data_IF_134876206033
#
_entry.id   IF_134876206033
#
_cell.length_a   1.000
_cell.length_b   1.000
_cell.length_c   1.000
_cell.angle_alpha   90.00
_cell.angle_beta   90.00
_cell.angle_gamma   90.00
#
_symmetry.space_group_name_H-M   'P 1'
#
loop_
_entity.id
_entity.type
_entity.pdbx_description
1 polymer ?
#
# COMPACT_ATOMS: atom_id res chain seq x y z
N UNK A 1 -46.20 30.64 -41.15
CA UNK A 1 -45.27 29.59 -40.38
C UNK A 1 -44.24 29.68 -41.83
N UNK A 2 -42.84 30.03 -41.27
CA UNK A 2 -41.53 29.69 -42.20
C UNK A 2 -41.71 31.15 -43.08
N UNK A 3 -40.60 32.12 -42.55
CA UNK A 3 -39.75 32.14 -43.33
C UNK A 3 -39.03 33.52 -44.18
N UNK A 4 -38.84 34.67 -44.04
CA UNK A 4 -38.20 35.24 -45.37
C UNK A 4 -36.59 35.80 -44.17
N UNK A 5 -35.51 35.27 -45.28
CA UNK A 5 -34.25 35.44 -44.67
C UNK A 5 -33.55 36.76 -45.05
N UNK A 6 -33.25 37.67 -43.99
CA UNK A 6 -32.63 39.35 -44.13
C UNK A 6 -30.66 39.01 -43.70
N UNK A 7 -30.48 38.50 -45.07
CA UNK A 7 -29.14 38.44 -44.83
C UNK A 7 -28.34 39.87 -45.08
N UNK A 8 -27.71 39.70 -43.41
CA UNK A 8 -26.57 41.03 -42.97
C UNK A 8 -24.99 40.59 -42.97
N UNK A 9 -24.56 40.81 -43.83
CA UNK A 9 -23.04 40.03 -43.88
C UNK A 9 -22.44 40.85 -42.97
N UNK A 10 -21.87 39.88 -42.15
CA UNK A 10 -20.90 40.41 -40.60
C UNK A 10 -19.74 39.64 -41.36
N UNK A 11 -18.94 40.53 -41.61
CA UNK A 11 -17.20 40.44 -42.30
C UNK A 11 -16.50 40.22 -40.79
N UNK A 12 -16.28 38.79 -40.59
CA UNK A 12 -15.55 37.99 -39.49
C UNK A 12 -13.91 38.86 -39.91
N UNK A 13 -13.68 40.26 -39.12
CA UNK A 13 -12.04 40.60 -38.98
C UNK A 13 -11.83 39.22 -38.29
N UNK A 14 -10.56 38.87 -38.89
CA UNK A 14 -9.86 37.73 -38.56
C UNK A 14 -8.59 39.21 -37.98
N UNK A 15 -8.62 38.43 -36.32
CA UNK A 15 -7.60 39.09 -35.36
C UNK A 15 -6.71 38.33 -36.08
N UNK A 16 -5.08 38.69 -36.99
CA UNK A 16 -4.33 37.83 -37.24
C UNK A 16 -3.41 38.88 -35.62
N UNK A 17 -2.90 37.52 -34.78
CA UNK A 17 -1.59 38.01 -34.04
C UNK A 17 -1.16 36.43 -34.19
N UNK A 18 -0.34 36.56 -35.44
CA UNK A 18 0.65 35.98 -35.40
C UNK A 18 1.71 36.73 -34.74
N UNK A 19 2.07 36.14 -33.68
CA UNK A 19 3.51 36.08 -32.48
C UNK A 19 4.28 35.35 -33.44
N UNK A 20 4.99 36.24 -34.09
CA UNK A 20 6.24 36.08 -35.33
C UNK A 20 6.95 34.87 -33.94
N UNK A 21 6.88 33.79 -33.85
CA UNK A 21 7.99 32.97 -33.21
C UNK A 21 9.31 33.36 -33.98
N UNK A 22 9.96 34.00 -33.35
CA UNK A 22 11.35 33.61 -33.93
C UNK A 22 12.24 32.78 -33.51
N UNK A 23 12.28 31.68 -34.45
CA UNK A 23 13.26 30.77 -33.85
C UNK A 23 14.43 31.09 -34.16
N UNK A 24 14.75 31.12 -32.71
CA UNK A 24 16.75 31.58 -32.66
C UNK A 24 17.27 29.71 -32.66
N UNK A 25 16.96 29.51 -34.01
CA UNK A 25 18.26 28.98 -34.21
C UNK A 25 19.39 28.04 -33.33
N UNK A 26 19.56 27.20 -32.38
CA UNK A 26 20.53 27.00 -31.77
C UNK A 26 21.75 26.22 -32.46
N UNK A 27 22.46 27.27 -32.73
CA UNK A 27 23.81 26.42 -33.45
C UNK A 27 25.25 27.21 -32.86
N UNK A 28 25.06 25.67 -31.54
CA UNK A 28 25.83 25.48 -30.48
C UNK A 28 27.54 25.52 -31.12
N UNK A 29 27.98 26.77 -31.64
CA UNK A 29 29.62 26.42 -31.50
C UNK A 29 30.03 27.07 -30.75
N UNK A 30 31.33 26.42 -30.22
CA UNK A 30 32.40 26.72 -28.85
C UNK A 30 33.21 27.60 -30.06
N UNK A 31 33.28 28.93 -29.47
CA UNK A 31 34.28 29.89 -29.52
C UNK A 31 34.39 30.54 -31.12
N UNK A 32 33.64 31.49 -31.19
CA UNK A 32 34.36 32.17 -32.65
C UNK A 32 32.95 33.31 -32.68
N UNK A 33 33.54 34.68 -33.17
CA UNK A 33 32.78 35.61 -33.77
C UNK A 33 31.29 34.84 -34.41
N UNK A 34 30.20 35.16 -34.15
CA UNK A 34 28.63 34.30 -34.96
C UNK A 34 28.73 35.62 -35.68
N UNK A 35 28.85 35.58 -37.52
CA UNK A 35 27.86 36.21 -37.82
C UNK A 35 27.13 35.31 -38.03
N UNK A 36 25.57 35.67 -37.89
CA UNK A 36 24.40 35.14 -37.90
C UNK A 36 23.52 35.79 -39.20
N UNK A 37 23.29 35.31 -40.28
CA UNK A 37 22.76 35.95 -41.47
C UNK A 37 21.48 35.30 -41.43
N UNK A 38 20.29 35.94 -41.31
CA UNK A 38 18.97 35.24 -41.51
C UNK A 38 18.46 34.92 -42.85
N UNK A 39 18.44 33.99 -43.22
CA UNK A 39 17.25 33.66 -44.49
C UNK A 39 16.12 33.47 -44.40
N UNK A 40 15.18 34.54 -44.80
CA UNK A 40 13.92 35.01 -44.98
C UNK A 40 13.24 33.76 -46.36
N UNK A 41 12.78 32.83 -46.09
CA UNK A 41 11.55 32.59 -46.65
C UNK A 41 10.95 33.09 -47.57
N UNK A 42 10.71 33.49 -48.82
CA UNK A 42 9.84 33.79 -49.65
C UNK A 42 8.80 34.74 -49.56
N UNK A 43 8.65 35.91 -50.12
CA UNK A 43 6.99 36.77 -50.20
C UNK A 43 7.15 38.25 -50.00
N UNK A 44 7.81 38.98 -51.02
CA UNK A 44 8.01 40.24 -50.91
C UNK A 44 7.40 41.21 -50.29
N UNK A 45 7.67 41.75 -49.47
CA UNK A 45 7.40 43.65 -49.40
C UNK A 45 8.66 44.06 -48.42
N UNK A 46 9.49 45.18 -48.54
CA UNK A 46 10.16 45.86 -48.04
C UNK A 46 10.14 45.99 -46.33
N UNK A 47 11.42 44.74 -45.86
CA UNK A 47 11.81 44.91 -44.72
C UNK A 47 13.16 45.25 -44.88
N UNK A 48 13.41 46.42 -44.39
CA UNK A 48 14.75 47.02 -44.21
C UNK A 48 15.87 45.56 -43.31
N UNK A 49 16.69 45.02 -43.91
CA UNK A 49 17.39 44.25 -43.54
C UNK A 49 18.42 44.97 -42.53
N UNK A 50 17.61 45.00 -41.30
CA UNK A 50 18.77 45.65 -39.92
C UNK A 50 19.36 44.57 -40.17
N UNK A 51 20.58 43.42 -40.33
CA UNK A 51 21.61 43.25 -40.46
C UNK A 51 22.23 43.70 -38.96
N UNK A 52 21.15 43.46 -37.52
CA UNK A 52 21.51 43.76 -36.47
C UNK A 52 22.44 42.85 -36.21
N UNK A 53 23.64 43.05 -36.06
CA UNK A 53 24.78 42.37 -35.83
C UNK A 53 24.47 42.43 -33.97
N UNK A 54 24.40 41.23 -33.89
CA UNK A 54 24.22 40.85 -32.08
C UNK A 54 25.37 40.55 -31.54
N UNK A 55 26.31 40.65 -31.30
CA UNK A 55 27.58 40.85 -30.28
C UNK A 55 27.13 40.62 -29.13
N UNK A 56 27.67 39.02 -28.67
CA UNK A 56 27.62 38.66 -27.10
C UNK A 56 28.78 38.62 -26.49
N UNK A 57 28.93 39.65 -25.87
CA UNK A 57 30.80 39.73 -25.12
C UNK A 57 30.69 38.81 -23.44
N UNK A 58 31.49 38.49 -23.29
CA UNK A 58 32.46 38.03 -22.14
C UNK A 58 31.44 37.98 -20.08
N UNK A 59 30.12 38.36 -20.57
CA UNK A 59 29.51 38.05 -19.31
C UNK A 59 28.10 37.38 -19.18
N UNK A 60 28.42 36.10 -19.88
CA UNK A 60 27.41 35.18 -19.21
C UNK A 60 27.63 34.28 -18.01
N UNK A 61 26.38 34.58 -17.88
CA UNK A 61 25.82 34.38 -15.89
C UNK A 61 25.16 32.52 -16.33
N UNK A 62 25.37 32.05 -15.50
CA UNK A 62 24.63 30.37 -15.00
C UNK A 62 23.28 31.06 -14.74
N UNK A 63 22.08 30.36 -15.53
CA UNK A 63 20.71 29.89 -14.28
C UNK A 63 21.16 28.43 -13.70
N UNK A 64 20.58 28.58 -12.18
CA UNK A 64 20.77 27.47 -12.46
C UNK A 64 19.22 26.80 -12.29
N UNK A 65 19.71 25.35 -12.66
CA UNK A 65 18.22 24.24 -12.59
C UNK A 65 17.56 24.19 -11.10
N UNK A 66 16.36 23.86 -11.66
CA UNK A 66 15.89 23.36 -10.08
C UNK A 66 15.42 21.75 -9.86
N UNK A 67 15.79 20.90 -8.93
CA UNK A 67 15.40 19.00 -9.02
C UNK A 67 14.64 19.19 -8.62
N UNK A 68 13.85 18.46 -8.97
CA UNK A 68 12.47 17.39 -8.62
C UNK A 68 12.46 16.07 -8.72
N UNK A 69 12.15 15.58 -7.40
CA UNK A 69 12.47 14.72 -7.33
C UNK A 69 11.16 13.74 -7.20
N UNK A 70 10.93 12.55 -7.74
CA UNK A 70 9.60 11.78 -8.88
C UNK A 70 9.39 10.41 -8.14
N UNK A 71 8.50 10.36 -7.09
CA UNK A 71 8.29 8.70 -6.64
C UNK A 71 8.31 7.74 -7.71
N UNK A 72 9.01 6.32 -7.80
CA UNK A 72 9.09 5.15 -8.47
C UNK A 72 8.80 4.22 -7.38
N UNK A 73 7.53 3.30 -7.54
CA UNK A 73 7.56 2.08 -6.83
C UNK A 73 8.11 0.88 -7.45
N UNK A 74 8.46 0.79 -8.96
CA UNK A 74 9.21 -0.36 -9.08
C UNK A 74 11.42 -0.01 -8.61
N UNK A 75 11.41 0.80 -8.09
CA UNK A 75 12.37 1.02 -7.84
C UNK A 75 12.97 0.61 -6.16
N UNK A 76 13.87 -0.12 -5.73
CA UNK A 76 13.81 -0.48 -4.29
C UNK A 76 13.85 0.70 -3.44
N UNK A 77 13.40 0.44 -2.33
CA UNK A 77 13.31 1.93 -1.30
C UNK A 77 14.77 2.30 -1.25
N UNK A 78 14.88 3.61 -0.90
CA UNK A 78 16.16 4.14 -1.08
C UNK A 78 17.02 4.76 -2.21
N UNK A 79 16.78 4.25 -3.29
CA UNK A 79 17.67 4.12 -4.40
C UNK A 79 17.12 5.38 -5.13
N UNK A 80 18.33 5.82 -6.19
CA UNK A 80 17.66 7.33 -7.18
C UNK A 80 18.57 6.92 -8.18
N UNK A 81 17.68 7.48 -9.48
CA UNK A 81 18.16 7.15 -10.69
C UNK A 81 17.65 8.61 -11.83
N UNK A 82 18.59 9.07 -12.05
CA UNK A 82 18.47 10.50 -13.25
C UNK A 82 17.34 9.71 -13.98
N UNK A 83 16.14 10.52 -14.31
CA UNK A 83 15.45 10.27 -15.60
C UNK A 83 15.43 11.60 -16.27
N UNK A 84 15.80 12.79 -16.23
CA UNK A 84 16.00 13.48 -17.12
C UNK A 84 17.43 14.97 -16.56
N UNK A 85 18.85 14.73 -17.24
CA UNK A 85 19.84 15.80 -16.41
C UNK A 85 19.27 17.01 -16.25
N UNK A 86 19.73 17.97 -15.24
CA UNK A 86 19.49 19.45 -15.13
C UNK A 86 20.67 19.98 -16.54
N UNK A 87 19.96 20.68 -16.88
CA UNK A 87 21.42 21.65 -17.51
C UNK A 87 20.76 23.07 -17.13
N UNK A 88 22.34 23.76 -17.10
CA UNK A 88 21.98 25.11 -16.59
C UNK A 88 21.50 26.34 -17.71
N UNK A 89 20.86 26.70 -16.96
CA UNK A 89 20.60 27.73 -18.14
C UNK A 89 21.53 29.48 -18.20
N UNK A 90 21.73 29.81 -19.07
CA UNK A 90 22.44 31.21 -19.36
C UNK A 90 21.90 32.84 -19.62
N UNK A 91 22.31 33.55 -18.94
CA UNK A 91 21.66 35.10 -19.21
C UNK A 91 23.06 35.63 -19.58
N UNK A 92 23.00 36.94 -20.32
CA UNK A 92 23.81 37.65 -21.08
C UNK A 92 23.72 39.19 -20.91
N UNK A 93 24.54 40.13 -21.27
CA UNK A 93 24.26 41.04 -21.48
C UNK A 93 24.08 41.52 -23.30
N UNK A 94 23.27 41.58 -23.53
CA UNK A 94 23.04 41.67 -24.98
C UNK A 94 23.21 43.21 -25.32
N UNK A 95 24.51 43.52 -26.58
CA UNK A 95 24.35 44.47 -26.96
C UNK A 95 23.97 45.01 -28.04
N UNK A 96 23.39 45.51 -29.18
CA UNK A 96 22.94 46.03 -30.26
C UNK A 96 23.42 47.51 -31.21
N UNK A 97 24.05 46.97 -31.71
CA UNK A 97 25.16 48.07 -32.89
C UNK A 97 24.11 48.57 -33.88
N UNK A 98 24.36 49.67 -34.46
CA UNK A 98 23.84 50.19 -35.84
C UNK A 98 24.84 49.35 -36.92
N UNK A 99 24.53 48.87 -37.77
CA UNK A 99 25.46 47.94 -38.59
C UNK A 99 26.44 49.23 -40.13
N UNK A 100 25.56 50.11 -39.78
CA UNK A 100 25.94 51.61 -40.54
C UNK A 100 27.02 52.38 -39.82
N UNK A 101 26.90 52.56 -38.67
CA UNK A 101 28.01 53.35 -38.04
C UNK A 101 28.59 52.31 -37.02
N UNK A 102 28.13 51.64 -36.76
CA UNK A 102 29.03 50.34 -35.56
C UNK A 102 28.60 51.14 -34.33
N UNK A 103 27.74 52.06 -33.98
CA UNK A 103 27.36 53.09 -32.84
C UNK A 103 26.65 52.04 -31.87
N UNK A 104 26.93 51.82 -30.57
CA UNK A 104 26.09 51.01 -29.54
C UNK A 104 24.46 51.84 -29.66
N UNK A 105 23.52 51.11 -29.93
CA UNK A 105 22.18 51.39 -30.16
C UNK A 105 21.65 50.91 -28.65
N UNK A 106 21.20 49.92 -28.04
CA UNK A 106 21.08 49.61 -26.70
C UNK A 106 21.81 48.22 -26.54
N UNK A 107 21.66 48.13 -24.90
CA UNK A 107 22.35 47.44 -24.33
C UNK A 107 21.01 47.03 -23.14
N UNK A 108 20.93 45.69 -23.10
CA UNK A 108 20.23 44.93 -22.55
C UNK A 108 20.94 44.13 -21.50
N UNK A 109 20.48 44.24 -20.06
CA UNK A 109 21.58 43.13 -18.92
C UNK A 109 20.55 42.17 -18.93
N UNK A 110 21.22 40.91 -18.35
CA UNK A 110 20.29 39.40 -17.74
C UNK A 110 19.05 39.11 -18.54
N UNK A 111 19.38 39.11 -20.28
CA UNK A 111 18.74 38.33 -21.18
C UNK A 111 19.12 37.34 -21.38
N UNK A 112 18.29 36.42 -20.92
CA UNK A 112 17.76 34.90 -20.77
C UNK A 112 18.32 34.25 -22.26
N UNK A 113 19.45 33.84 -22.51
CA UNK A 113 19.21 33.23 -24.07
C UNK A 113 19.28 31.66 -24.20
N UNK A 114 19.66 30.99 -22.84
CA UNK A 114 19.22 29.91 -23.09
C UNK A 114 18.41 29.49 -21.57
N UNK A 115 17.11 28.66 -21.41
CA UNK A 115 16.48 28.07 -20.56
C UNK A 115 17.56 27.21 -19.59
N UNK A 116 16.84 27.23 -18.16
CA UNK A 116 17.64 26.31 -17.63
C UNK A 116 17.08 24.88 -17.77
N UNK A 117 17.25 23.53 -17.86
CA UNK A 117 16.19 22.23 -17.72
C UNK A 117 16.71 21.91 -16.55
N UNK A 118 15.21 21.89 -16.28
CA UNK A 118 15.17 20.59 -14.58
C UNK A 118 16.16 19.31 -14.34
N UNK A 119 16.48 19.48 -13.52
CA UNK A 119 16.41 17.84 -13.67
C UNK A 119 15.37 16.56 -12.81
N UNK A 120 15.19 15.61 -13.05
CA UNK A 120 14.48 14.96 -12.37
C UNK A 120 15.09 14.00 -12.06
N UNK A 121 14.72 13.47 -10.68
CA UNK A 121 15.71 12.12 -9.99
C UNK A 121 14.47 11.16 -9.53
N UNK A 122 14.42 10.22 -10.47
CA UNK A 122 13.30 8.88 -9.52
C UNK A 122 13.96 8.75 -8.24
N UNK A 123 12.89 8.63 -7.12
CA UNK A 123 13.06 8.13 -5.95
C UNK A 123 12.46 6.76 -5.68
N UNK A 124 13.77 5.60 -5.14
CA UNK A 124 12.63 4.30 -5.08
C UNK A 124 11.59 4.21 -3.81
N UNK A 125 10.24 4.08 -4.26
CA UNK A 125 9.71 3.53 -3.16
C UNK A 125 8.95 2.33 -3.15
N UNK A 126 9.64 1.04 -3.65
CA UNK A 126 9.09 0.04 -3.65
C UNK A 126 8.59 -0.54 -2.76
N UNK A 127 7.30 -1.03 -2.52
CA UNK A 127 6.65 -1.37 -1.32
C UNK A 127 7.35 -2.51 -0.43
N UNK A 128 8.58 -2.39 0.98
CA UNK A 128 8.71 -3.28 1.86
C UNK A 128 7.62 -4.05 2.33
N UNK A 129 8.00 -5.78 2.39
CA UNK A 129 6.95 -6.96 2.93
C UNK A 129 8.22 -7.60 3.84
N UNK A 130 7.03 -7.77 4.99
CA UNK A 130 7.76 -8.97 5.87
C UNK A 130 6.48 -9.42 6.23
N UNK A 131 6.90 -10.74 6.66
CA UNK A 131 6.18 -11.79 6.93
C UNK A 131 6.70 -12.52 8.30
N UNK A 132 5.22 -12.16 9.14
CA UNK A 132 6.01 -12.91 10.52
C UNK A 132 4.75 -14.47 10.67
N UNK A 133 5.56 -15.22 11.60
CA UNK A 133 4.34 -16.48 11.88
C UNK A 133 3.85 -16.11 13.56
N UNK A 134 2.26 -16.91 12.87
CA UNK A 134 1.78 -17.04 13.93
C UNK A 134 1.59 -18.05 14.59
N UNK A 135 2.35 -18.46 15.73
CA UNK A 135 2.49 -19.62 16.59
C UNK A 135 0.95 -20.20 16.42
N UNK A 136 0.66 -21.16 16.82
CA UNK A 136 -0.39 -22.44 17.15
C UNK A 136 -0.57 -22.43 18.90
N UNK A 137 -1.58 -22.24 19.20
CA UNK A 137 -2.11 -22.30 20.54
C UNK A 137 -2.00 -23.37 21.16
N UNK A 138 -2.17 -24.13 22.13
CA UNK A 138 -2.50 -25.29 22.45
C UNK A 138 -4.28 -25.55 23.26
N UNK A 139 -4.99 -26.30 22.91
CA UNK A 139 -6.21 -26.51 23.79
C UNK A 139 -6.56 -27.57 24.04
N UNK A 140 -6.63 -27.88 25.31
CA UNK A 140 -7.07 -29.62 25.71
C UNK A 140 -8.66 -29.73 25.56
N UNK A 141 -9.38 -30.96 25.74
CA UNK A 141 -10.46 -31.01 25.07
C UNK A 141 -10.97 -32.37 25.75
N UNK A 142 -11.96 -32.70 26.53
CA UNK A 142 -12.56 -33.84 27.22
C UNK A 142 -12.89 -34.68 26.45
N UNK A 143 -12.22 -35.94 26.93
CA UNK A 143 -12.50 -37.32 25.82
C UNK A 143 -13.54 -38.22 27.08
N UNK A 144 -14.58 -37.65 27.15
CA UNK A 144 -15.47 -39.19 27.98
C UNK A 144 -15.56 -40.37 27.46
N UNK A 145 -15.04 -40.70 26.45
CA UNK A 145 -15.31 -42.22 26.10
C UNK A 145 -13.95 -42.93 26.72
N UNK A 146 -12.99 -42.32 27.28
CA UNK A 146 -11.98 -42.81 27.95
C UNK A 146 -11.83 -43.20 29.33
N UNK A 147 -11.48 -44.10 29.96
CA UNK A 147 -11.34 -43.67 31.36
C UNK A 147 -9.93 -42.90 31.54
N UNK A 148 -10.08 -42.23 32.71
CA UNK A 148 -9.07 -41.49 33.57
C UNK A 148 -7.87 -42.11 33.59
N UNK A 149 -6.74 -41.12 33.42
CA UNK A 149 -5.38 -41.68 33.70
C UNK A 149 -4.77 -42.37 32.22
N UNK A 150 -5.80 -42.52 31.47
CA UNK A 150 -5.59 -43.11 30.17
C UNK A 150 -4.19 -42.07 29.65
N UNK A 151 -3.83 -42.31 28.29
CA UNK A 151 -2.90 -41.49 27.60
C UNK A 151 -3.68 -40.01 27.14
N UNK A 152 -2.78 -38.97 27.04
CA UNK A 152 -3.35 -38.01 26.04
C UNK A 152 -3.24 -38.14 24.60
N UNK A 153 -4.09 -37.97 23.93
CA UNK A 153 -3.92 -38.09 22.79
C UNK A 153 -3.94 -36.45 21.91
N UNK A 154 -3.16 -36.89 21.07
CA UNK A 154 -3.44 -35.46 19.82
C UNK A 154 -4.23 -35.74 18.83
N UNK A 155 -5.05 -35.23 18.90
CA UNK A 155 -6.13 -34.98 17.60
C UNK A 155 -5.85 -34.20 16.56
N UNK A 156 -5.52 -32.99 16.46
CA UNK A 156 -4.25 -32.31 15.69
C UNK A 156 -3.20 -31.78 16.39
N UNK A 157 -2.18 -31.61 15.68
CA UNK A 157 -0.47 -31.04 15.52
C UNK A 157 -0.30 -29.93 15.44
N UNK A 158 -1.87 -28.94 15.46
CA UNK A 158 -2.13 -27.59 14.80
C UNK A 158 -1.19 -27.23 13.51
N UNK A 159 -1.27 -25.85 13.04
CA UNK A 159 -0.50 -25.41 12.23
C UNK A 159 0.23 -24.25 12.44
N UNK A 160 1.24 -23.32 12.10
CA UNK A 160 0.92 -21.52 12.70
C UNK A 160 0.44 -21.18 11.13
N UNK A 161 -0.41 -19.82 11.99
CA UNK A 161 -0.68 -18.99 10.96
C UNK A 161 0.80 -17.97 10.07
N UNK A 162 0.30 -17.32 9.42
CA UNK A 162 1.34 -15.69 8.58
C UNK A 162 0.66 -15.05 8.66
N UNK A 163 1.10 -13.62 8.73
CA UNK A 163 0.74 -12.35 9.09
C UNK A 163 1.89 -11.56 7.85
N UNK A 164 1.01 -10.92 7.25
CA UNK A 164 2.00 -10.20 6.49
C UNK A 164 1.97 -8.62 6.39
N UNK A 165 2.86 -7.60 6.42
CA UNK A 165 2.84 -6.60 6.96
C UNK A 165 3.41 -5.66 5.68
N UNK A 166 2.63 -4.55 5.00
CA UNK A 166 3.17 -4.24 4.17
C UNK A 166 3.48 -2.78 4.30
N UNK A 167 4.38 -2.15 3.93
CA UNK A 167 4.80 -1.32 4.11
C UNK A 167 5.39 -0.25 2.90
N UNK A 168 4.34 1.17 2.63
CA UNK A 168 4.22 1.89 1.46
C UNK A 168 5.10 3.31 1.88
N UNK A 169 5.70 3.70 1.04
CA UNK A 169 6.18 5.15 1.01
C UNK A 169 5.81 6.58 0.21
N UNK A 170 5.75 7.74 0.75
CA UNK A 170 5.94 9.02 0.36
C UNK A 170 7.16 9.30 -0.44
N UNK A 171 7.73 10.39 -1.24
CA UNK A 171 8.51 11.09 -1.76
C UNK A 171 8.30 12.85 -1.35
N UNK A 172 9.15 13.63 -0.64
CA UNK A 172 9.09 14.71 -0.76
C UNK A 172 9.75 15.41 -2.40
N UNK A 173 9.28 16.19 -3.09
CA UNK A 173 9.32 16.56 -4.20
C UNK A 173 10.77 17.31 -4.29
N UNK A 174 10.93 17.73 -3.33
CA UNK A 174 11.77 18.85 -3.44
C UNK A 174 13.38 18.07 -2.67
N UNK A 175 12.77 17.69 -1.53
CA UNK A 175 14.12 17.02 -0.70
C UNK A 175 15.00 15.63 -1.43
N UNK A 176 13.96 14.75 -1.89
CA UNK A 176 13.75 13.93 -1.90
C UNK A 176 13.76 13.17 -0.32
N UNK A 177 13.15 13.22 0.71
CA UNK A 177 13.33 12.29 1.53
C UNK A 177 12.08 11.39 1.33
N UNK A 178 12.41 10.55 2.00
CA UNK A 178 11.44 9.00 2.30
C UNK A 178 10.76 9.31 3.18
N UNK A 179 9.44 8.97 2.85
CA UNK A 179 8.68 9.15 4.18
C UNK A 179 7.77 7.42 4.22
N UNK A 180 7.31 6.67 5.31
CA UNK A 180 6.02 6.40 6.01
C UNK A 180 4.85 6.77 5.17
N UNK A 181 4.49 6.17 4.48
CA UNK A 181 2.79 6.45 4.15
C UNK A 181 1.97 5.81 4.67
N UNK A 182 2.21 4.42 4.72
CA UNK A 182 1.11 3.81 5.82
C UNK A 182 1.99 2.05 5.76
N UNK A 183 1.24 1.35 6.80
CA UNK A 183 1.67 0.36 7.28
C UNK A 183 0.65 -0.43 7.29
N UNK A 184 0.39 -1.24 6.91
CA UNK A 184 -0.98 -2.66 6.74
C UNK A 184 -0.50 -3.96 7.21
N UNK A 185 -1.07 -4.70 7.77
CA UNK A 185 -1.51 -5.96 8.38
C UNK A 185 -2.44 -6.71 7.03
N UNK A 186 -1.88 -8.25 7.36
CA UNK A 186 -3.18 -9.33 6.26
C UNK A 186 -2.58 -10.46 7.02
N UNK A 187 -3.63 -11.19 7.48
CA UNK A 187 -3.84 -12.75 7.87
C UNK A 187 -3.51 -13.25 6.85
N UNK A 188 -2.51 -13.80 5.76
CA UNK A 188 -2.95 -14.77 4.62
C UNK A 188 -3.14 -16.46 5.46
N UNK A 189 -2.49 -16.91 6.34
CA UNK A 189 -3.38 -17.56 7.43
C UNK A 189 -3.35 -17.88 8.17
N UNK A 190 -4.73 -18.35 8.78
CA UNK A 190 -5.00 -18.53 10.12
C UNK A 190 -3.98 -19.55 10.84
N UNK A 191 -4.07 -19.03 11.77
CA UNK A 191 -3.31 -20.30 13.06
C UNK A 191 -4.52 -21.63 13.39
N UNK A 192 -4.20 -22.49 13.44
CA UNK A 192 -4.80 -23.96 13.55
C UNK A 192 -4.14 -24.28 15.26
N UNK A 193 -5.23 -24.70 16.30
CA UNK A 193 -4.22 -24.95 17.19
C UNK A 193 -4.04 -26.61 17.12
N UNK A 194 -3.14 -26.79 18.64
CA UNK A 194 -2.74 -28.03 18.59
C UNK A 194 -3.91 -28.66 20.08
N UNK A 195 -4.17 -29.61 19.35
CA UNK A 195 -5.32 -30.20 20.06
C UNK A 195 -5.12 -31.36 21.13
N UNK A 196 -5.40 -31.70 22.24
CA UNK A 196 -5.09 -32.64 22.94
C UNK A 196 -6.20 -33.19 23.99
N UNK A 197 -6.70 -34.86 23.09
CA UNK A 197 -7.52 -34.85 24.28
C UNK A 197 -7.20 -35.64 25.10
N UNK A 198 -7.72 -35.07 26.24
CA UNK A 198 -7.75 -35.98 27.97
C UNK A 198 -9.19 -36.45 28.09
N UNK A 199 -8.28 -37.96 28.67
CA UNK A 199 -9.96 -38.82 29.35
C UNK A 199 -10.24 -38.67 30.21
N UNK A 200 -11.77 -38.61 30.24
CA UNK A 200 -12.36 -37.75 31.47
C UNK A 200 -14.01 -38.61 31.52
N UNK A 201 -13.82 -40.14 31.04
CA UNK A 201 -15.44 -41.36 31.08
C UNK A 201 -15.22 -41.19 32.79
N UNK A 202 -16.74 -40.49 32.97
CA UNK A 202 -17.42 -40.93 34.22
C UNK A 202 -17.41 -41.69 34.36
N UNK A 203 -17.30 -42.27 35.99
CA UNK A 203 -16.96 -43.72 36.67
C UNK A 203 -18.46 -43.94 37.33
N UNK A 204 -19.08 -44.93 37.15
CA UNK A 204 -20.46 -45.44 37.89
C UNK A 204 -20.44 -46.67 38.49
N UNK A 205 -20.50 -46.31 39.98
CA UNK A 205 -20.10 -47.42 41.06
C UNK A 205 -21.41 -47.59 41.58
N UNK A 206 -22.00 -49.58 41.25
CA UNK A 206 -23.23 -49.67 42.64
C UNK A 206 -23.21 -50.05 43.47
N UNK A 207 -23.34 -49.73 44.67
CA UNK A 207 -23.00 -50.11 46.12
C UNK A 207 -24.42 -50.47 46.08
N UNK A 208 -24.21 -52.30 47.14
CA UNK A 208 -25.56 -52.85 47.70
C UNK A 208 -25.60 -52.02 49.26
N UNK A 209 -26.60 -51.13 49.54
CA UNK A 209 -27.15 -50.99 50.47
C UNK A 209 -26.90 -52.01 52.04
N UNK A 210 -26.42 -51.19 52.91
CA UNK A 210 -26.10 -52.50 53.90
C UNK A 210 -27.88 -53.45 54.02
N UNK A 211 -27.28 -54.67 54.05
CA UNK A 211 -28.23 -55.53 54.33
C UNK A 211 -29.43 -54.78 55.70
N UNK A 212 -30.42 -54.35 55.17
CA UNK A 212 -31.34 -53.54 56.36
C UNK A 212 -32.54 -55.30 56.57
N UNK A 213 -32.49 -55.73 57.66
CA UNK A 213 -33.08 -56.78 58.36
C UNK A 213 -34.57 -56.47 58.28
N UNK A 214 -35.17 -55.60 57.23
CA UNK A 214 -36.80 -55.20 57.60
C UNK A 214 -37.61 -55.68 57.81
N UNK A 215 -38.33 -56.74 58.42
CA UNK A 215 -39.50 -57.99 58.86
C UNK A 215 -40.55 -57.28 58.75
N UNK A 216 -41.71 -57.65 58.04
CA UNK A 216 -42.64 -56.78 58.27
C UNK A 216 -44.03 -57.89 58.73
N UNK A 217 -44.29 -57.98 59.52
CA UNK A 217 -45.70 -59.03 59.46
C UNK A 217 -46.79 -58.85 59.76
N UNK A 218 -47.65 -59.36 58.46
CA UNK A 218 -49.02 -59.14 57.87
C UNK A 218 -49.87 -60.08 58.82
N UNK A 219 -51.35 -60.21 59.79
CA UNK A 219 -52.02 -61.33 59.85
C UNK A 219 -52.75 -61.66 58.15
N UNK A 220 -52.88 -62.53 58.17
CA UNK A 220 -53.90 -62.88 57.18
C UNK A 220 -54.91 -63.69 57.87
N UNK A 221 -56.14 -63.07 58.01
CA UNK A 221 -57.25 -64.08 58.71
C UNK A 221 -58.35 -64.86 58.02
N UNK A 222 -57.59 -65.40 56.60
CA UNK A 222 -57.92 -66.69 55.98
C UNK A 222 -57.19 -67.60 56.42
N UNK A 223 -55.82 -67.53 56.64
CA UNK A 223 -55.30 -69.18 57.28
C UNK A 223 -55.78 -69.33 58.59
N UNK A 224 -55.08 -71.19 58.71
CA UNK A 224 -55.80 -71.74 59.90
C UNK A 224 -54.57 -71.79 61.07
N UNK A 225 -55.00 -71.63 62.33
CA UNK A 225 -53.44 -71.36 63.37
C UNK A 225 -52.60 -72.40 63.39
N UNK A 226 -52.40 -73.35 62.43
CA UNK A 226 -51.57 -74.18 62.68
C UNK A 226 -50.75 -73.98 61.07
N UNK A 227 -51.32 -73.24 59.73
CA UNK A 227 -50.68 -73.08 58.94
C UNK A 227 -49.18 -72.43 59.25
N UNK A 228 -48.25 -72.73 58.11
CA UNK A 228 -46.92 -71.91 58.52
C UNK A 228 -46.95 -70.66 57.67
N UNK A 229 -46.40 -69.61 58.11
CA UNK A 229 -46.31 -68.36 57.49
C UNK A 229 -45.86 -67.88 56.12
N UNK A 230 -46.13 -67.91 54.88
CA UNK A 230 -45.57 -67.29 53.62
C UNK A 230 -44.36 -66.57 54.09
N UNK A 231 -43.48 -66.79 54.05
CA UNK A 231 -42.07 -66.00 53.33
C UNK A 231 -41.79 -65.57 52.30
N UNK A 232 -41.99 -64.32 52.40
CA UNK A 232 -41.54 -63.04 50.77
C UNK A 232 -40.11 -62.49 50.82
N UNK A 233 -39.22 -63.13 50.48
CA UNK A 233 -37.96 -62.73 50.42
C UNK A 233 -37.75 -60.96 49.92
N UNK A 234 -37.70 -60.29 50.64
CA UNK A 234 -37.44 -58.96 50.09
C UNK A 234 -36.08 -58.76 48.90
N UNK A 235 -35.66 -57.77 48.18
CA UNK A 235 -34.50 -57.54 47.16
C UNK A 235 -33.88 -56.64 47.99
N UNK A 236 -32.84 -56.80 47.66
CA UNK A 236 -31.69 -55.76 48.32
C UNK A 236 -31.69 -53.75 47.66
N UNK A 237 -31.70 -53.06 48.28
CA UNK A 237 -31.43 -51.92 47.62
C UNK A 237 -30.53 -51.65 46.93
N UNK A 238 -29.79 -50.77 46.08
CA UNK A 238 -28.42 -50.72 45.97
C UNK A 238 -28.21 -48.82 45.53
N UNK A 239 -27.34 -48.23 45.94
CA UNK A 239 -26.87 -46.61 45.08
C UNK A 239 -25.96 -46.89 44.53
N UNK A 240 -26.44 -45.96 43.31
CA UNK A 240 -25.59 -45.65 42.31
C UNK A 240 -25.01 -44.45 42.73
N UNK A 241 -23.55 -44.34 42.54
CA UNK A 241 -22.47 -43.12 42.61
C UNK A 241 -21.79 -42.83 41.44
N UNK A 242 -21.77 -41.80 41.00
CA UNK A 242 -21.45 -41.09 39.31
C UNK A 242 -20.64 -40.24 39.64
N UNK A 243 -19.23 -40.31 39.33
CA UNK A 243 -18.37 -39.51 39.56
C UNK A 243 -17.70 -38.79 38.11
N UNK A 244 -17.79 -37.14 38.15
CA UNK A 244 -17.79 -36.90 36.88
C UNK A 244 -16.38 -36.22 36.97
N UNK A 245 -16.02 -36.36 35.72
CA UNK A 245 -14.11 -35.51 35.21
C UNK A 245 -14.86 -34.48 34.55
N UNK A 246 -13.53 -33.27 34.52
CA UNK A 246 -13.94 -32.58 33.97
C UNK A 246 -11.95 -31.71 33.62
N UNK A 247 -12.33 -31.22 32.19
CA UNK A 247 -11.14 -30.89 31.80
C UNK A 247 -10.52 -29.19 31.85
N UNK A 248 -9.29 -28.74 32.61
CA UNK A 248 -9.44 -27.31 32.77
C UNK A 248 -8.89 -27.00 31.38
N UNK A 249 -9.38 -25.91 31.25
CA UNK A 249 -9.52 -25.12 29.87
C UNK A 249 -7.97 -24.65 29.63
#
# INVERSE_FOLDING_TARGET
MAKSNTNKRYALRKLGKIFGSVIIGLTLFLGGILNTSFVHADGADVTSELEDTFETQDNRKDIPYETIYERDDNLPKGTQETKTPGKKGIKATVKTYSSTTLQLVSEKSDVVILQPQTEIIKVGTKPTVVTETINSTIRYIKDDTRPVGSNVLTESDGEDGLRKITTTYDVNDKTGEVTIRETTSTIEKESKDIIYKVAAKDKVEKHITEKSTNIRFEKDESKARSENPVTIDGEDGYVITTTTYDVNP
#
